data_IF_697980995757
#
_entry.id   IF_697980995757
#
_cell.length_a   1.000
_cell.length_b   1.000
_cell.length_c   1.000
_cell.angle_alpha   90.00
_cell.angle_beta   90.00
_cell.angle_gamma   90.00
#
_symmetry.space_group_name_H-M   'P 1'
#
loop_
_entity.id
_entity.type
_entity.pdbx_description
1 polymer ?
#
# COMPACT_ATOMS: atom_id res chain seq x y z
N UNK A 1 7.42 -14.92 10.16
CA UNK A 1 7.96 -15.31 8.98
C UNK A 1 8.37 -14.15 7.57
N UNK A 2 7.47 -13.44 6.80
CA UNK A 2 7.47 -12.29 6.05
C UNK A 2 8.66 -11.32 6.34
N UNK A 3 8.56 -10.47 7.52
CA UNK A 3 9.52 -9.62 8.08
C UNK A 3 11.19 -10.57 7.98
N UNK A 4 11.31 -11.65 8.50
CA UNK A 4 12.18 -12.47 8.42
C UNK A 4 13.01 -12.61 7.35
N UNK A 5 12.36 -12.91 6.15
CA UNK A 5 12.53 -13.17 4.86
C UNK A 5 13.55 -11.61 4.13
N UNK A 6 12.19 -10.44 4.59
CA UNK A 6 12.72 -9.34 4.41
C UNK A 6 14.35 -8.97 4.90
N UNK A 7 14.90 -9.22 5.92
CA UNK A 7 16.20 -9.11 6.52
C UNK A 7 17.16 -9.90 5.64
N UNK A 8 16.53 -11.22 5.53
CA UNK A 8 17.52 -12.29 4.88
C UNK A 8 17.45 -11.16 3.25
N UNK A 9 17.32 -10.37 2.93
CA UNK A 9 16.83 -10.08 0.90
C UNK A 9 16.34 -11.00 0.75
N UNK A 10 15.68 -11.93 0.91
CA UNK A 10 14.78 -12.99 0.16
C UNK A 10 13.37 -12.21 0.17
N UNK A 11 13.55 -10.85 -1.03
CA UNK A 11 12.32 -10.08 -0.74
C UNK A 11 11.21 -10.40 -2.15
N UNK A 12 11.66 -11.39 -3.00
CA UNK A 12 10.39 -12.31 -3.32
C UNK A 12 9.66 -13.18 -2.55
N UNK A 13 9.74 -13.82 -1.71
CA UNK A 13 9.57 -15.02 -0.78
C UNK A 13 8.47 -14.23 0.17
N UNK A 14 9.33 -13.42 0.65
CA UNK A 14 8.59 -12.23 1.86
C UNK A 14 7.17 -11.54 1.11
N UNK A 15 7.17 -11.39 0.00
CA UNK A 15 5.75 -10.99 -0.50
C UNK A 15 4.59 -12.16 -1.13
N UNK A 16 5.25 -13.44 -0.90
CA UNK A 16 4.04 -14.42 -1.16
C UNK A 16 3.96 -14.54 0.45
N UNK A 17 4.79 -14.94 1.33
CA UNK A 17 4.30 -15.25 3.12
C UNK A 17 3.22 -13.57 3.28
N UNK A 18 3.64 -12.58 2.99
CA UNK A 18 2.98 -11.34 3.29
C UNK A 18 1.66 -11.27 2.77
N UNK A 19 1.25 -11.42 1.46
CA UNK A 19 -0.17 -11.61 0.53
C UNK A 19 -0.85 -13.04 1.60
N UNK A 20 -0.05 -14.24 1.58
CA UNK A 20 -1.28 -15.36 2.34
C UNK A 20 -1.23 -14.56 3.65
N UNK A 21 -0.46 -13.98 4.67
CA UNK A 21 -0.98 -12.98 5.98
C UNK A 21 -1.89 -12.55 5.92
N UNK A 22 -1.64 -11.48 4.25
CA UNK A 22 -3.10 -10.11 4.21
C UNK A 22 -4.23 -11.11 3.61
N UNK A 23 -4.48 -12.40 3.05
CA UNK A 23 -5.63 -13.40 2.55
C UNK A 23 -6.11 -13.57 4.01
N UNK A 24 -5.81 -14.09 4.71
CA UNK A 24 -6.02 -14.49 5.87
C UNK A 24 -6.39 -13.30 7.01
N UNK A 25 -5.92 -12.02 7.09
CA UNK A 25 -6.06 -11.21 7.69
C UNK A 25 -6.11 -9.90 6.99
N UNK A 26 -6.62 -9.26 6.12
CA UNK A 26 -6.58 -7.70 5.00
C UNK A 26 -6.03 -6.91 5.82
N UNK A 27 -6.28 -6.42 7.38
CA UNK A 27 -6.41 -5.32 7.77
C UNK A 27 -4.72 -5.18 8.82
N UNK A 28 -3.97 -6.52 9.15
CA UNK A 28 -3.16 -6.44 9.69
C UNK A 28 -2.12 -5.63 9.11
N UNK A 29 -1.91 -4.20 9.79
CA UNK A 29 -0.90 -3.17 9.69
C UNK A 29 0.41 -3.65 9.43
N UNK A 30 0.73 -4.54 10.23
CA UNK A 30 2.64 -5.29 10.34
C UNK A 30 2.61 -5.29 8.68
N UNK A 31 1.50 -6.64 8.54
CA UNK A 31 2.10 -7.30 7.31
C UNK A 31 1.96 -6.40 5.91
N UNK A 32 0.90 -5.08 5.60
CA UNK A 32 0.41 -4.45 4.91
C UNK A 32 1.92 -3.48 5.00
N UNK A 33 2.69 -2.80 6.29
CA UNK A 33 3.51 -2.25 5.94
C UNK A 33 5.15 -3.08 5.46
N UNK A 34 5.07 -4.05 6.04
CA UNK A 34 6.32 -5.04 5.42
C UNK A 34 5.85 -5.61 3.87
N UNK A 35 5.11 -5.16 3.20
CA UNK A 35 4.56 -5.57 2.07
C UNK A 35 5.28 -4.51 1.12
N UNK A 36 4.87 -3.26 1.93
CA UNK A 36 4.96 -1.81 1.66
C UNK A 36 6.63 -1.75 1.21
N UNK A 37 7.18 -2.55 2.34
CA UNK A 37 8.82 -2.52 2.33
C UNK A 37 9.49 -3.55 1.42
N UNK A 38 8.92 -4.42 1.23
CA UNK A 38 8.99 -5.45 -0.29
C UNK A 38 9.09 -4.71 -1.39
N UNK A 39 8.01 -4.27 -1.57
CA UNK A 39 7.62 -3.70 -2.78
C UNK A 39 8.67 -2.24 -3.08
N UNK A 40 9.14 -1.39 -1.68
CA UNK A 40 9.98 -0.34 -2.36
C UNK A 40 11.29 -1.07 -2.34
N UNK A 41 12.06 -2.10 -1.81
CA UNK A 41 13.33 -2.95 -2.11
C UNK A 41 13.01 -3.45 -3.36
N UNK A 42 11.93 -3.35 -4.09
CA UNK A 42 12.00 -4.11 -5.83
C UNK A 42 11.83 -2.51 -6.39
N UNK A 43 12.05 -1.75 -6.15
CA UNK A 43 11.88 -0.19 -7.25
C UNK A 43 10.23 -0.24 -7.46
N UNK A 44 9.61 -0.24 -6.51
CA UNK A 44 8.26 -0.37 -7.03
C UNK A 44 7.45 0.06 -6.22
N UNK A 45 8.00 2.07 -5.91
CA UNK A 45 7.33 2.74 -5.05
C UNK A 45 5.69 2.89 -5.09
N UNK A 46 5.10 2.79 -6.19
CA UNK A 46 3.54 2.94 -6.32
C UNK A 46 3.22 1.49 -5.62
N UNK A 47 3.42 0.58 -5.65
CA UNK A 47 2.99 -0.56 -5.23
C UNK A 47 2.89 -0.64 -3.64
N UNK A 48 4.52 -0.04 -3.06
CA UNK A 48 4.64 0.14 -1.97
C UNK A 48 4.18 1.37 -1.22
N UNK A 49 3.15 2.50 -1.93
CA UNK A 49 2.84 3.91 -1.21
C UNK A 49 1.21 2.76 -0.71
N UNK A 50 0.62 2.38 -1.48
CA UNK A 50 -0.66 1.34 -1.84
C UNK A 50 -0.97 0.80 -0.65
N UNK A 51 0.51 -0.02 0.15
CA UNK A 51 0.50 -0.80 1.09
C UNK A 51 0.33 -0.09 2.38
N UNK A 52 1.60 0.78 2.54
CA UNK A 52 1.65 1.87 3.66
C UNK A 52 0.50 2.57 4.03
N UNK A 53 -0.04 3.41 2.96
CA UNK A 53 -1.77 3.73 3.45
C UNK A 53 -2.67 3.16 3.72
N UNK A 54 -2.63 1.85 3.26
CA UNK A 54 -3.46 1.10 3.79
C UNK A 54 -3.20 0.31 4.86
N UNK A 55 -1.93 0.70 5.51
CA UNK A 55 -1.32 0.31 6.69
C UNK A 55 -1.87 1.45 7.81
N UNK A 56 -1.40 2.89 7.17
CA UNK A 56 -1.45 4.14 7.91
C UNK A 56 -3.37 4.48 8.45
N UNK A 57 -4.37 3.41 7.30
CA UNK A 57 -5.34 3.64 7.82
C UNK A 57 -6.00 2.35 8.95
N UNK A 58 -4.81 1.52 8.92
CA UNK A 58 -5.47 0.78 10.45
C UNK A 58 -4.93 1.19 11.60
N UNK A 59 -3.73 1.43 11.48
CA UNK A 59 -3.01 1.80 12.39
C UNK A 59 -2.23 2.90 12.24
N UNK A 60 -2.06 4.43 13.15
CA UNK A 60 -1.53 5.36 13.05
C UNK A 60 0.15 4.41 13.63
N UNK A 61 1.65 4.99 12.87
CA UNK A 61 2.46 4.25 13.82
C UNK A 61 3.88 5.06 13.37
N UNK A 62 4.59 5.81 13.90
CA UNK A 62 5.45 6.68 13.37
C UNK A 62 6.96 5.78 12.11
N UNK A 63 6.68 4.19 13.00
CA UNK A 63 6.94 3.10 11.58
C UNK A 63 6.82 2.94 10.47
N UNK A 64 5.61 3.09 10.25
CA UNK A 64 4.56 3.07 9.01
C UNK A 64 4.62 4.57 8.31
N UNK A 65 4.86 5.71 8.85
CA UNK A 65 4.29 6.93 8.18
C UNK A 65 5.95 7.41 8.10
N UNK A 66 7.04 6.72 8.97
CA UNK A 66 8.23 6.95 8.36
C UNK A 66 8.71 6.27 6.96
N UNK A 67 8.48 5.17 6.89
CA UNK A 67 8.39 4.24 5.39
C UNK A 67 7.41 4.72 4.04
N UNK A 68 6.42 5.45 4.04
CA UNK A 68 5.24 6.12 3.88
C UNK A 68 6.38 7.43 3.10
N UNK A 69 7.18 8.11 4.03
CA UNK A 69 7.92 9.59 3.68
C UNK A 69 8.59 8.59 2.79
N UNK A 70 9.83 7.63 3.19
CA UNK A 70 10.72 7.24 2.23
C UNK A 70 10.42 6.52 0.53
N UNK A 71 8.88 6.18 0.87
CA UNK A 71 8.38 5.85 -0.13
C UNK A 71 8.08 7.01 -1.27
N UNK A 72 7.78 8.08 -0.59
CA UNK A 72 7.07 9.07 -1.54
C UNK A 72 8.47 9.86 -1.65
N UNK A 73 9.55 10.16 -1.43
CA UNK A 73 10.99 10.35 -1.38
C UNK A 73 10.89 9.53 -2.88
N UNK A 74 11.51 8.50 -2.87
CA UNK A 74 11.53 7.21 -4.22
C UNK A 74 10.39 7.34 -5.00
N UNK A 75 9.23 8.06 -5.10
CA UNK A 75 8.75 8.27 -6.07
C UNK A 75 8.57 9.60 -6.31
N UNK A 76 9.23 10.59 -6.18
CA UNK A 76 9.51 12.02 -6.27
C UNK A 76 8.59 12.63 -6.19
N UNK A 77 7.54 12.28 -5.09
CA UNK A 77 6.61 13.48 -4.60
C UNK A 77 6.97 14.02 -3.42
N UNK A 78 8.02 15.19 -3.01
CA UNK A 78 8.70 15.31 -1.87
C UNK A 78 7.37 16.24 -1.30
N UNK A 79 6.85 16.46 -1.73
CA UNK A 79 5.36 17.65 -0.90
C UNK A 79 4.80 16.27 -0.05
N UNK A 80 4.10 15.16 -0.30
CA UNK A 80 3.65 13.69 -0.03
C UNK A 80 4.63 13.29 1.53
N UNK A 81 5.91 13.44 0.92
CA UNK A 81 7.42 12.96 2.03
C UNK A 81 7.32 13.59 2.90
N UNK A 82 7.28 15.00 2.65
CA UNK A 82 7.73 16.34 4.31
C UNK A 82 6.17 15.84 4.66
N UNK A 83 5.22 15.97 4.64
CA UNK A 83 3.86 15.63 5.28
C UNK A 83 4.16 14.77 6.07
N UNK A 84 4.18 13.71 5.70
CA UNK A 84 4.56 11.60 6.20
C UNK A 84 5.93 12.38 7.61
N UNK A 85 6.83 13.49 7.44
CA UNK A 85 7.85 13.30 7.91
C UNK A 85 6.88 13.94 9.45
N UNK A 86 6.32 15.11 8.69
CA UNK A 86 5.42 15.88 9.83
C UNK A 86 4.57 15.71 10.35
N UNK A 87 3.93 13.78 10.36
CA UNK A 87 3.39 13.52 10.96
C UNK A 87 4.37 12.12 11.89
N UNK A 88 5.25 11.72 11.72
CA UNK A 88 6.14 11.31 12.48
C UNK A 88 6.77 11.73 13.28
N UNK A 89 7.19 13.52 13.17
CA UNK A 89 7.59 14.19 14.28
C UNK A 89 6.08 14.73 15.11
N UNK A 90 5.24 14.75 14.84
CA UNK A 90 3.95 14.92 15.86
C UNK A 90 4.00 14.05 16.57
N UNK A 91 4.27 12.64 16.77
CA UNK A 91 4.03 11.54 16.99
C UNK A 91 5.16 11.38 18.20
N UNK A 92 6.38 11.89 17.43
CA UNK A 92 7.32 11.83 18.07
C UNK A 92 8.66 12.77 17.57
N UNK A 93 8.69 14.12 18.44
CA UNK A 93 9.55 15.48 18.18
C UNK A 93 10.49 15.23 17.53
N UNK A 94 11.17 14.35 18.09
CA UNK A 94 12.63 14.08 17.87
C UNK A 94 13.24 12.71 17.09
N UNK A 95 12.64 12.35 16.37
CA UNK A 95 12.53 11.35 15.61
C UNK A 95 13.61 11.25 14.25
N UNK A 96 14.81 11.12 14.42
CA UNK A 96 15.94 11.15 13.73
C UNK A 96 15.99 10.78 12.06
N UNK A 97 14.96 10.12 11.98
CA UNK A 97 14.96 9.54 10.80
C UNK A 97 13.90 11.26 9.55
N UNK A 98 12.78 11.28 10.38
CA UNK A 98 11.85 12.28 9.83
C UNK A 98 12.28 13.72 10.29
N UNK A 99 13.43 13.99 11.10
CA UNK A 99 14.12 15.26 11.07
C UNK A 99 15.04 15.09 10.02
N UNK A 100 15.76 14.21 9.67
CA UNK A 100 17.13 14.11 8.36
C UNK A 100 16.16 14.28 7.07
N UNK A 101 14.68 13.82 7.40
CA UNK A 101 14.13 13.50 5.67
C UNK A 101 13.26 14.86 5.68
N UNK A 102 12.95 15.46 6.37
CA UNK A 102 12.24 16.39 6.77
C UNK A 102 13.24 18.13 6.06
N UNK A 103 14.81 17.70 6.91
CA UNK A 103 15.68 18.68 6.43
C UNK A 103 16.09 18.37 4.93
N UNK A 104 16.45 16.98 4.53
CA UNK A 104 16.70 16.87 3.35
C UNK A 104 15.98 17.32 2.23
N UNK A 105 14.44 17.38 2.03
CA UNK A 105 13.30 18.23 1.28
C UNK A 105 13.10 19.38 2.10
N UNK A 106 13.83 19.99 3.06
CA UNK A 106 13.09 21.09 3.43
C UNK A 106 13.90 22.47 3.32
N UNK A 107 13.27 22.96 1.63
CA UNK A 107 13.02 24.94 1.48
C UNK A 107 12.05 24.87 1.00
N UNK A 108 11.30 25.80 1.59
CA UNK A 108 9.26 25.89 1.20
C UNK A 108 9.14 26.62 -0.01
N UNK A 109 8.76 25.86 -1.20
CA UNK A 109 7.74 25.87 -1.93
C UNK A 109 6.63 26.70 -1.95
N UNK A 110 6.29 27.81 -1.27
CA UNK A 110 5.50 28.77 -1.10
C UNK A 110 4.21 28.50 -2.29
N UNK A 111 3.16 27.80 -2.13
CA UNK A 111 1.72 27.92 -2.78
C UNK A 111 1.94 26.93 -4.46
N UNK A 112 1.98 25.50 -4.32
CA UNK A 112 1.22 25.30 -4.93
C UNK A 112 -0.07 24.30 -4.42
N UNK A 113 -1.37 24.80 -4.00
CA UNK A 113 -2.44 23.99 -3.91
C UNK A 113 -2.62 23.06 -4.47
N UNK A 114 -2.33 22.04 -4.45
CA UNK A 114 -2.85 20.84 -5.84
C UNK A 114 -3.93 19.97 -5.40
N UNK A 115 -5.02 20.28 -6.00
CA UNK A 115 -6.60 19.64 -5.38
C UNK A 115 -5.71 18.11 -6.07
N UNK A 116 -5.42 16.97 -5.73
CA UNK A 116 -5.61 15.70 -5.47
C UNK A 116 -6.69 15.44 -5.25
N UNK A 117 -8.10 15.65 -6.26
CA UNK A 117 -9.28 15.29 -6.03
C UNK A 117 -8.62 13.74 -7.30
N UNK A 118 -8.73 12.86 -6.26
CA UNK A 118 -8.32 11.04 -6.76
C UNK A 118 -8.72 10.14 -5.83
N UNK A 119 -9.84 10.31 -5.31
CA UNK A 119 -11.18 9.50 -4.69
C UNK A 119 -11.43 8.13 -5.88
N UNK A 120 -10.80 7.38 -6.27
CA UNK A 120 -11.35 6.58 -7.53
C UNK A 120 -12.48 6.03 -6.40
N UNK A 121 -13.92 6.24 -5.88
CA UNK A 121 -14.55 5.72 -5.41
C UNK A 121 -14.80 4.06 -6.90
N UNK A 122 -14.17 3.13 -5.50
CA UNK A 122 -14.45 1.26 -6.48
C UNK A 122 -16.06 1.69 -6.84
N UNK A 123 -16.79 1.13 -7.60
CA UNK A 123 -18.43 0.67 -7.67
C UNK A 123 -18.13 -0.53 -7.35
N UNK A 124 -18.89 -1.06 -6.36
CA UNK A 124 -18.90 -2.15 -5.88
C UNK A 124 -19.69 -3.65 -6.92
N UNK A 125 -18.69 -4.59 -7.03
CA UNK A 125 -19.15 -5.86 -7.62
C UNK A 125 -20.38 -5.91 -8.38
N UNK A 126 -19.77 -6.28 -9.47
CA UNK A 126 -21.08 -7.08 -10.33
C UNK A 126 -21.12 -8.61 -10.74
N UNK A 127 -21.83 -9.22 -10.75
CA UNK A 127 -22.39 -10.46 -9.76
C UNK A 127 -21.75 -11.10 -11.20
N UNK A 128 -21.18 -12.22 -11.24
CA UNK A 128 -21.00 -13.15 -12.36
C UNK A 128 -22.17 -14.26 -12.98
N UNK A 129 -23.29 -13.01 -13.56
CA UNK A 129 -24.64 -14.56 -13.74
C UNK A 129 -24.01 -15.40 -14.91
N UNK A 130 -23.90 -16.78 -14.82
CA UNK A 130 -24.10 -18.00 -15.03
C UNK A 130 -24.85 -18.03 -16.08
N UNK A 131 -24.62 -17.61 -16.98
CA UNK A 131 -25.82 -18.36 -18.31
C UNK A 131 -25.67 -19.47 -18.75
N UNK A 132 -26.59 -20.37 -17.92
CA UNK A 132 -26.72 -21.79 -18.89
C UNK A 132 -27.15 -21.77 -20.44
N UNK A 133 -26.35 -22.83 -20.65
CA UNK A 133 -26.28 -23.49 -22.02
C UNK A 133 -27.89 -24.63 -21.91
N UNK A 134 -28.49 -23.79 -22.24
CA UNK A 134 -29.76 -24.72 -22.98
C UNK A 134 -29.49 -25.83 -24.15
N UNK A 135 -28.81 -26.72 -24.34
CA UNK A 135 -28.88 -27.65 -25.10
C UNK A 135 -30.63 -28.14 -25.56
N UNK A 136 -30.60 -28.61 -26.98
CA UNK A 136 -32.11 -29.04 -27.26
C UNK A 136 -31.81 -30.42 -27.53
N UNK A 137 -31.81 -30.93 -26.74
CA UNK A 137 -32.44 -32.69 -26.84
C UNK A 137 -33.37 -32.91 -27.84
N UNK A 138 -33.13 -33.52 -28.67
CA UNK A 138 -33.90 -34.14 -30.00
C UNK A 138 -34.33 -35.62 -29.01
N UNK A 139 -35.53 -35.76 -28.80
CA UNK A 139 -36.46 -37.22 -28.78
C UNK A 139 -37.71 -37.18 -28.90
N UNK A 140 -38.32 -37.63 -29.50
CA UNK A 140 -40.26 -38.34 -30.27
C UNK A 140 -39.88 -39.79 -29.84
N UNK A 141 -40.87 -40.54 -30.28
CA UNK A 141 -42.80 -40.19 -30.00
C UNK A 141 -42.72 -41.05 -28.51
N UNK A 142 -43.94 -41.64 -28.72
CA UNK A 142 -44.97 -42.46 -29.02
C UNK A 142 -46.30 -41.70 -28.25
N UNK A 143 -47.42 -41.92 -28.25
CA UNK A 143 -48.09 -43.21 -28.64
C UNK A 143 -49.58 -43.02 -29.65
#
# INVERSE_FOLDING_TARGET
RGAALLLAGRTREAIGVLRETLETDPTRADALNNLGVAYLAMGRPKSAAVNLERAAKHRESPRILLNLGKVMEDAHEPAEAVRAYDQVLKLRAKDPEAVAGRKRLGVPSKSRRSPRKGTAKSPKKATRTVRRKTVPSTEAPPS
#
